data_IF_368356797416
#
_entry.id   IF_368356797416
#
_cell.length_a   1.000
_cell.length_b   1.000
_cell.length_c   1.000
_cell.angle_alpha   90.00
_cell.angle_beta   90.00
_cell.angle_gamma   90.00
#
_symmetry.space_group_name_H-M   'P 1'
#
loop_
_entity.id
_entity.type
_entity.pdbx_description
1 polymer ?
#
# COMPACT_ATOMS: atom_id res chain seq x y z
N UNK A 1 21.15 8.26 -46.33
CA UNK A 1 21.23 7.58 -44.76
C UNK A 1 21.68 8.55 -43.88
N UNK A 2 20.83 8.95 -43.64
CA UNK A 2 21.19 10.27 -42.56
C UNK A 2 21.69 9.71 -40.83
N UNK A 3 23.11 9.84 -40.85
CA UNK A 3 24.08 9.49 -39.54
C UNK A 3 22.99 10.64 -38.63
N UNK A 4 22.59 9.63 -37.56
CA UNK A 4 22.68 10.55 -36.00
C UNK A 4 23.30 11.00 -35.73
N UNK A 5 23.84 12.39 -35.40
CA UNK A 5 25.12 12.82 -34.62
C UNK A 5 25.22 12.45 -33.28
N UNK A 6 26.45 12.50 -32.97
CA UNK A 6 27.07 12.09 -31.38
C UNK A 6 26.40 12.16 -30.34
N UNK A 7 25.84 13.70 -30.81
CA UNK A 7 25.20 14.48 -29.31
C UNK A 7 23.85 13.99 -29.18
N UNK A 8 22.85 13.30 -30.36
CA UNK A 8 21.63 12.61 -30.07
C UNK A 8 21.81 11.11 -29.14
N UNK A 9 22.53 10.68 -29.49
CA UNK A 9 22.90 9.19 -29.41
C UNK A 9 23.53 9.19 -27.87
N UNK A 10 24.19 10.30 -27.47
CA UNK A 10 24.86 10.76 -25.72
C UNK A 10 23.69 11.01 -25.01
N UNK A 11 22.59 12.10 -25.70
CA UNK A 11 21.38 12.34 -24.61
C UNK A 11 20.15 10.93 -24.58
N UNK A 12 20.46 10.85 -25.58
CA UNK A 12 19.37 9.07 -25.76
C UNK A 12 20.09 8.38 -24.59
N UNK A 13 21.43 8.06 -24.91
CA UNK A 13 21.77 7.12 -23.44
C UNK A 13 21.69 7.73 -22.52
N UNK A 14 21.58 9.17 -21.98
CA UNK A 14 21.59 9.55 -20.70
C UNK A 14 20.00 9.24 -20.52
N UNK A 15 19.09 10.25 -21.33
CA UNK A 15 17.68 9.85 -21.17
C UNK A 15 17.47 8.34 -20.50
N UNK A 16 17.77 7.05 -21.09
CA UNK A 16 17.84 5.47 -21.10
C UNK A 16 18.41 5.20 -19.42
N UNK A 17 19.24 5.75 -19.08
CA UNK A 17 20.31 5.78 -18.12
C UNK A 17 19.47 6.64 -16.44
N UNK A 18 18.94 7.28 -16.85
CA UNK A 18 17.98 8.18 -16.09
C UNK A 18 16.47 7.37 -15.95
N UNK A 19 15.88 7.10 -16.98
CA UNK A 19 14.75 6.23 -16.49
C UNK A 19 14.89 4.77 -16.29
N UNK A 20 15.65 4.14 -15.88
CA UNK A 20 16.08 2.69 -15.39
C UNK A 20 16.76 3.31 -13.91
N UNK A 21 17.36 4.52 -13.74
CA UNK A 21 17.65 4.49 -12.27
C UNK A 21 16.19 4.97 -11.75
N UNK A 22 15.05 5.60 -12.30
CA UNK A 22 14.21 6.25 -11.47
C UNK A 22 13.21 4.93 -11.63
N UNK A 23 12.79 3.65 -12.12
CA UNK A 23 12.54 2.43 -12.35
C UNK A 23 12.91 1.84 -11.31
N UNK A 24 14.61 1.31 -11.16
CA UNK A 24 14.93 1.22 -9.67
C UNK A 24 14.56 1.97 -8.20
N UNK A 25 14.66 3.50 -8.45
CA UNK A 25 14.03 4.01 -7.10
C UNK A 25 12.87 3.89 -6.94
N UNK A 26 11.85 3.91 -7.40
CA UNK A 26 10.89 3.72 -7.22
C UNK A 26 9.97 2.15 -6.57
N UNK A 27 10.93 0.76 -7.68
CA UNK A 27 10.66 -0.19 -7.06
C UNK A 27 11.14 -0.19 -5.80
N UNK A 28 12.32 0.30 -4.78
CA UNK A 28 12.65 0.27 -3.69
C UNK A 28 12.05 0.66 -2.65
N UNK A 29 11.29 2.18 -3.23
CA UNK A 29 10.48 2.73 -2.31
C UNK A 29 9.14 2.28 -2.09
N UNK A 30 8.61 1.35 -3.66
CA UNK A 30 7.10 1.00 -3.25
C UNK A 30 7.49 -0.33 -2.76
N UNK A 31 8.59 -1.08 -2.77
CA UNK A 31 8.77 -2.26 -1.51
C UNK A 31 8.95 -1.92 -0.44
N UNK A 32 9.58 -0.78 0.47
CA UNK A 32 9.79 -0.34 1.63
C UNK A 32 8.37 0.12 2.15
N UNK A 33 7.31 0.60 1.60
CA UNK A 33 6.12 1.01 1.75
C UNK A 33 5.22 0.26 1.72
N UNK A 34 5.21 -0.91 0.80
CA UNK A 34 4.31 -2.08 0.77
C UNK A 34 4.22 -2.96 1.95
N UNK A 35 5.27 -3.27 2.89
CA UNK A 35 5.33 -3.81 3.75
C UNK A 35 4.65 -3.15 4.78
N UNK A 36 5.10 -2.09 5.57
CA UNK A 36 4.00 -1.57 6.62
C UNK A 36 3.06 -1.25 6.08
N UNK A 37 2.27 -0.54 4.76
CA UNK A 37 1.31 -0.81 4.41
C UNK A 37 0.15 -1.86 4.55
N UNK A 38 0.96 -3.22 4.67
CA UNK A 38 -0.19 -4.40 4.37
C UNK A 38 -0.29 -4.44 6.08
N UNK A 39 0.50 -4.34 6.83
CA UNK A 39 0.92 -4.26 8.58
C UNK A 39 -0.66 -3.37 8.62
N UNK A 40 -0.27 -2.24 8.29
CA UNK A 40 -1.12 -1.45 8.66
C UNK A 40 -2.73 -1.10 8.30
N UNK A 41 -2.93 -2.12 7.06
CA UNK A 41 -4.26 -2.94 6.12
C UNK A 41 -5.14 -3.97 7.56
N UNK A 42 -3.96 -4.98 7.75
CA UNK A 42 -4.33 -5.72 7.80
C UNK A 42 -4.99 -5.54 9.56
N UNK A 43 -3.93 -4.92 10.30
CA UNK A 43 -4.35 -4.44 11.50
C UNK A 43 -5.33 -3.29 11.69
N UNK A 44 -6.05 -2.60 11.12
CA UNK A 44 -7.06 -1.59 10.83
C UNK A 44 -7.87 -2.81 10.54
N UNK A 45 -7.90 -3.69 9.33
CA UNK A 45 -8.86 -4.67 8.91
C UNK A 45 -9.69 -5.54 10.39
N UNK A 46 -8.93 -5.83 11.62
CA UNK A 46 -8.79 -6.82 12.37
C UNK A 46 -9.56 -5.85 13.27
N UNK A 47 -9.09 -4.66 13.81
CA UNK A 47 -10.04 -3.74 14.59
C UNK A 47 -11.33 -3.28 14.23
N UNK A 48 -11.69 -3.01 13.07
CA UNK A 48 -13.01 -2.90 12.27
C UNK A 48 -13.79 -3.98 12.19
N UNK A 49 -13.19 -5.23 12.21
CA UNK A 49 -13.69 -6.55 12.30
C UNK A 49 -14.31 -6.73 14.25
N UNK A 50 -13.42 -6.54 14.91
CA UNK A 50 -13.89 -6.94 15.96
C UNK A 50 -14.91 -5.35 16.46
N UNK A 51 -14.57 -4.54 16.47
CA UNK A 51 -15.97 -3.36 16.50
C UNK A 51 -17.55 -4.21 15.81
N UNK A 52 -17.15 -4.25 14.78
CA UNK A 52 -18.54 -4.95 13.79
C UNK A 52 -18.65 -6.35 14.57
N UNK A 53 -18.35 -7.25 15.65
CA UNK A 53 -18.14 -8.85 15.91
C UNK A 53 -19.61 -8.44 16.96
N UNK A 54 -19.92 -7.50 18.01
CA UNK A 54 -20.97 -7.35 18.50
C UNK A 54 -22.24 -7.34 17.73
N UNK A 55 -22.57 -6.39 16.71
CA UNK A 55 -23.48 -6.57 15.49
C UNK A 55 -23.61 -7.96 15.27
N UNK A 56 -22.94 -8.89 14.72
CA UNK A 56 -22.50 -9.96 13.91
C UNK A 56 -23.10 -11.16 15.02
N UNK A 57 -22.78 -11.29 15.91
CA UNK A 57 -22.89 -11.95 17.28
C UNK A 57 -24.23 -12.04 17.80
N UNK A 58 -25.29 -10.87 17.83
CA UNK A 58 -26.26 -10.04 18.13
C UNK A 58 -27.21 -10.91 16.66
N UNK A 59 -26.66 -10.93 15.11
CA UNK A 59 -27.36 -10.99 14.22
C UNK A 59 -27.68 -12.58 14.13
N UNK A 60 -26.21 -12.97 14.78
CA UNK A 60 -26.49 -14.78 14.16
C UNK A 60 -26.87 -15.28 15.35
N UNK A 61 -26.99 -15.33 16.71
CA UNK A 61 -28.05 -15.39 17.98
C UNK A 61 -29.51 -15.27 17.95
N UNK A 62 -29.52 -13.98 17.09
CA UNK A 62 -31.13 -13.99 16.55
C UNK A 62 -31.91 -14.39 15.19
N UNK A 63 -30.87 -15.34 14.85
CA UNK A 63 -31.91 -15.46 13.39
C UNK A 63 -31.47 -17.48 13.17
N UNK A 64 -32.46 -17.52 12.57
CA UNK A 64 -32.85 -18.42 12.20
C UNK A 64 -32.06 -18.85 10.71
N UNK A 65 -31.27 -17.81 10.14
CA UNK A 65 -30.77 -17.64 9.26
C UNK A 65 -29.55 -17.64 8.55
N UNK A 66 -28.96 -19.48 8.08
CA UNK A 66 -28.09 -20.38 8.24
C UNK A 66 -27.01 -19.54 7.64
N UNK A 67 -25.76 -20.05 7.67
CA UNK A 67 -24.82 -19.95 6.77
C UNK A 67 -24.04 -18.64 6.23
N UNK A 68 -24.88 -19.00 4.90
CA UNK A 68 -25.08 -17.94 3.64
C UNK A 68 -25.38 -16.67 4.48
N UNK A 69 -26.28 -16.61 4.74
CA UNK A 69 -26.64 -14.80 5.46
C UNK A 69 -25.52 -14.20 6.32
N UNK A 70 -24.90 -15.07 7.07
CA UNK A 70 -23.64 -14.99 7.85
C UNK A 70 -22.46 -14.34 7.02
N UNK A 71 -22.38 -15.19 5.84
CA UNK A 71 -21.49 -14.88 5.04
C UNK A 71 -21.35 -13.55 4.30
N UNK A 72 -22.77 -13.20 3.64
CA UNK A 72 -23.52 -12.03 3.22
C UNK A 72 -22.91 -10.74 4.25
N UNK A 73 -23.12 -10.96 4.94
CA UNK A 73 -23.16 -9.74 6.15
C UNK A 73 -21.57 -9.23 6.18
N UNK A 74 -20.57 -10.54 6.34
CA UNK A 74 -19.38 -10.41 6.70
C UNK A 74 -18.68 -9.48 5.23
N UNK A 75 -19.25 -9.96 3.89
CA UNK A 75 -19.00 -9.27 3.13
C UNK A 75 -19.51 -7.82 2.73
N UNK A 76 -20.93 -7.60 3.19
CA UNK A 76 -20.71 -6.46 3.19
C UNK A 76 -20.23 -5.54 4.67
N UNK A 77 -19.81 -5.86 5.50
CA UNK A 77 -18.86 -5.49 6.60
C UNK A 77 -17.75 -5.10 5.84
N UNK A 78 -16.78 -5.85 5.46
CA UNK A 78 -16.09 -5.90 5.03
C UNK A 78 -15.88 -4.78 3.48
N UNK A 79 -16.66 -4.94 2.78
CA UNK A 79 -17.11 -3.56 1.81
C UNK A 79 -16.96 -2.24 2.51
N UNK A 80 -17.72 -1.98 3.86
CA UNK A 80 -17.86 -0.78 4.31
C UNK A 80 -16.70 -0.38 5.15
N UNK A 81 -15.14 -1.49 5.38
CA UNK A 81 -14.57 -0.77 5.83
C UNK A 81 -13.53 -0.50 5.34
N UNK A 82 -13.36 -0.76 4.20
CA UNK A 82 -12.39 -0.48 2.89
C UNK A 82 -12.01 1.32 2.90
N UNK A 83 -12.95 2.44 2.77
CA UNK A 83 -13.01 3.49 2.77
C UNK A 83 -12.06 4.26 4.35
N UNK A 84 -12.13 3.31 4.98
CA UNK A 84 -12.03 3.69 6.57
C UNK A 84 -10.54 3.05 6.59
N UNK A 85 -10.31 1.53 6.24
CA UNK A 85 -8.98 0.94 6.51
C UNK A 85 -8.03 1.10 5.14
N UNK A 86 -8.66 1.64 4.00
CA UNK A 86 -7.41 2.14 3.30
C UNK A 86 -6.36 3.19 3.21
N UNK A 87 -7.06 4.58 3.80
CA UNK A 87 -6.79 5.79 4.02
C UNK A 87 -5.26 5.63 4.87
N UNK A 88 -5.78 4.67 6.30
CA UNK A 88 -5.02 4.01 7.32
C UNK A 88 -4.14 3.32 7.08
N UNK A 89 -4.04 2.62 6.39
CA UNK A 89 -3.34 1.68 6.10
C UNK A 89 -2.24 2.16 4.90
N UNK A 90 -2.47 3.46 4.29
CA UNK A 90 -2.08 4.25 3.32
C UNK A 90 -1.05 4.94 4.50
N UNK A 91 -1.68 5.60 5.35
CA UNK A 91 -0.74 6.29 6.03
C UNK A 91 0.38 5.85 7.24
N UNK A 92 0.05 4.37 7.57
CA UNK A 92 1.03 3.59 8.05
C UNK A 92 2.22 2.91 6.62
N UNK A 93 1.58 2.74 6.21
CA UNK A 93 2.88 2.69 4.53
C UNK A 93 3.78 3.89 4.47
N UNK A 94 3.20 5.12 4.70
CA UNK A 94 4.00 6.20 4.37
C UNK A 94 4.95 6.19 5.79
N UNK A 95 4.28 6.76 6.93
CA UNK A 95 5.00 6.52 8.77
C UNK A 95 6.00 5.39 8.34
N UNK A 96 5.71 4.19 8.12
CA UNK A 96 6.83 3.20 7.75
C UNK A 96 7.72 3.56 7.15
N UNK A 97 7.41 3.80 5.76
CA UNK A 97 8.67 4.28 4.78
C UNK A 97 9.72 5.08 5.39
N UNK A 98 8.74 6.26 5.60
CA UNK A 98 9.61 7.58 6.65
C UNK A 98 10.51 7.03 7.49
N UNK A 99 10.11 6.30 8.25
CA UNK A 99 10.95 5.96 9.49
C UNK A 99 11.91 5.07 9.38
N UNK A 100 12.02 4.32 8.48
CA UNK A 100 12.86 2.85 7.86
C UNK A 100 13.64 4.03 6.95
N UNK A 101 13.42 4.63 6.66
CA UNK A 101 14.18 5.55 5.35
C UNK A 101 15.33 6.89 6.72
N UNK A 102 14.38 7.31 7.50
CA UNK A 102 15.56 8.02 8.65
C UNK A 102 16.42 7.19 8.91
N UNK A 103 16.28 5.84 9.62
CA UNK A 103 17.37 4.83 9.96
C UNK A 103 18.13 4.19 9.46
N UNK A 104 17.67 4.13 8.11
CA UNK A 104 18.73 4.04 7.49
C UNK A 104 19.80 4.94 6.54
N UNK A 105 19.54 6.10 7.34
CA UNK A 105 20.14 7.69 6.76
C UNK A 105 20.31 7.77 5.37
N UNK A 106 19.18 6.78 4.24
CA UNK A 106 18.95 6.94 3.00
C UNK A 106 18.56 8.35 2.36
N UNK A 107 17.37 8.85 3.52
CA UNK A 107 17.10 10.36 3.23
C UNK A 107 17.74 11.81 3.49
N UNK A 108 19.30 11.36 4.25
CA UNK A 108 20.25 11.89 4.30
C UNK A 108 20.77 12.61 3.31
N UNK A 109 21.38 11.38 2.63
CA UNK A 109 21.88 11.11 1.51
C UNK A 109 21.27 11.43 0.08
N UNK A 110 19.76 11.66 -0.37
CA UNK A 110 19.40 12.28 -1.61
C UNK A 110 19.06 13.64 -1.16
N UNK A 111 20.01 14.49 -0.08
CA UNK A 111 19.88 16.07 -0.26
C UNK A 111 21.76 16.16 -0.64
N UNK A 112 22.42 15.68 -0.62
CA UNK A 112 23.89 15.49 -1.22
C UNK A 112 23.65 15.99 -2.32
#
# INVERSE_FOLDING_TARGET
>A
MILPSPLFMVNFLKGNKTSRKVKLFYKYYLKIFLSPFLVGLTFFFALFLAGSAIPFLRFGLKGEKGIFYTLRFLFFVLLQALPYVLPAGFLTGVLGALGKGRREGSIKASEC
#
